data_IF_869833103367
#
_entry.id   IF_869833103367
#
_cell.length_a   1.000
_cell.length_b   1.000
_cell.length_c   1.000
_cell.angle_alpha   90.00
_cell.angle_beta   90.00
_cell.angle_gamma   90.00
#
_symmetry.space_group_name_H-M   'P 1'
#
loop_
_entity.id
_entity.type
_entity.pdbx_description
1 polymer ?
#
# COMPACT_ATOMS: atom_id res chain seq x y z
N UNK A 1 0.03 -25.66 15.77
CA UNK A 1 -1.49 -25.02 15.57
C UNK A 1 -1.34 -24.86 13.92
N UNK A 2 -1.96 -26.06 12.88
CA UNK A 2 -2.23 -26.14 12.02
C UNK A 2 -2.89 -25.26 11.16
N UNK A 3 -2.48 -24.09 10.86
CA UNK A 3 -3.58 -22.69 10.21
C UNK A 3 -4.31 -23.68 8.94
N UNK A 4 -5.75 -24.54 8.73
CA UNK A 4 -6.33 -24.79 7.97
C UNK A 4 -6.68 -23.55 6.89
N UNK A 5 -6.35 -23.72 5.78
CA UNK A 5 -7.69 -22.60 5.16
C UNK A 5 -8.58 -23.33 5.00
N UNK A 6 -9.37 -21.96 5.44
CA UNK A 6 -10.88 -22.37 5.61
C UNK A 6 -11.02 -22.56 3.63
N UNK A 7 -12.22 -23.81 3.93
CA UNK A 7 -12.70 -24.43 2.24
C UNK A 7 -13.52 -23.24 1.69
N UNK A 8 -12.86 -23.07 0.46
CA UNK A 8 -13.72 -21.61 -0.52
C UNK A 8 -15.60 -22.49 -0.37
N UNK A 9 -15.90 -21.29 0.16
CA UNK A 9 -17.37 -21.65 0.01
C UNK A 9 -18.00 -21.97 -1.71
N UNK A 10 -18.51 -23.25 -1.78
CA UNK A 10 -18.98 -23.32 -2.92
C UNK A 10 -19.85 -22.50 -3.42
N UNK A 11 -20.11 -21.22 -3.53
CA UNK A 11 -21.00 -20.46 -4.24
C UNK A 11 -21.75 -20.87 -5.83
N UNK A 12 -22.85 -20.28 -5.61
CA UNK A 12 -23.89 -20.72 -7.03
C UNK A 12 -22.80 -19.77 -7.88
N UNK A 13 -22.17 -20.12 -8.49
CA UNK A 13 -20.88 -18.91 -9.22
C UNK A 13 -21.34 -18.31 -10.13
N UNK A 14 -22.02 -18.70 -10.83
CA UNK A 14 -22.19 -18.19 -12.37
C UNK A 14 -22.44 -17.44 -13.27
N UNK A 15 -23.29 -16.47 -11.99
CA UNK A 15 -23.58 -15.01 -12.98
C UNK A 15 -23.37 -13.13 -11.95
N UNK A 16 -22.91 -13.88 -10.67
CA UNK A 16 -22.14 -12.94 -9.66
C UNK A 16 -20.72 -12.73 -9.95
N UNK A 17 -20.00 -13.71 -10.78
CA UNK A 17 -18.54 -13.94 -11.02
C UNK A 17 -18.60 -13.64 -12.53
N UNK A 18 -19.40 -13.73 -13.17
CA UNK A 18 -19.53 -13.27 -14.52
C UNK A 18 -19.38 -11.72 -14.51
N UNK A 19 -20.49 -11.24 -13.76
CA UNK A 19 -20.36 -9.64 -13.26
C UNK A 19 -19.24 -9.05 -13.05
N UNK A 20 -18.50 -9.65 -11.66
CA UNK A 20 -17.10 -9.43 -11.18
C UNK A 20 -15.98 -9.31 -12.44
N UNK A 21 -16.55 -10.54 -13.18
CA UNK A 21 -15.03 -10.30 -14.30
C UNK A 21 -15.30 -9.14 -15.35
N UNK A 22 -16.48 -9.11 -15.63
CA UNK A 22 -16.63 -7.78 -16.60
C UNK A 22 -16.16 -6.55 -16.13
N UNK A 23 -16.39 -6.16 -14.63
CA UNK A 23 -15.89 -5.36 -13.84
C UNK A 23 -14.86 -4.88 -14.08
N UNK A 24 -14.02 -6.05 -13.64
CA UNK A 24 -12.10 -6.50 -14.03
C UNK A 24 -11.84 -5.70 -15.14
N UNK A 25 -12.05 -6.48 -16.39
CA UNK A 25 -12.17 -6.30 -17.48
C UNK A 25 -12.34 -4.91 -17.75
N UNK A 26 -13.20 -4.31 -17.52
CA UNK A 26 -14.24 -3.14 -17.82
C UNK A 26 -12.74 -1.51 -17.40
N UNK A 27 -12.31 -2.37 -15.99
CA UNK A 27 -11.45 -1.24 -15.04
C UNK A 27 -9.95 -0.93 -16.07
N UNK A 28 -9.35 -2.56 -15.93
CA UNK A 28 -8.44 -2.82 -17.08
C UNK A 28 -8.35 -1.95 -18.40
N UNK A 29 -9.57 -2.00 -18.90
CA UNK A 29 -9.94 -0.95 -20.30
C UNK A 29 -9.81 -0.16 -19.84
N UNK A 30 -10.40 0.93 -19.01
CA UNK A 30 -10.34 2.29 -18.45
C UNK A 30 -8.89 2.41 -18.35
N UNK A 31 -8.66 1.69 -17.57
CA UNK A 31 -7.04 1.97 -17.13
C UNK A 31 -6.05 2.15 -18.13
N UNK A 32 -6.10 1.80 -18.76
CA UNK A 32 -5.16 1.51 -20.42
C UNK A 32 -5.28 3.31 -21.43
N UNK A 33 -6.54 3.76 -21.54
CA UNK A 33 -6.89 4.67 -21.21
C UNK A 33 -5.96 6.36 -20.97
N UNK A 34 -6.21 6.45 -19.47
CA UNK A 34 -5.33 6.72 -17.98
C UNK A 34 -4.21 6.90 -18.35
N UNK A 35 -3.35 5.30 -18.19
CA UNK A 35 -1.95 5.19 -17.97
C UNK A 35 -1.77 5.77 -19.32
N UNK A 36 -2.10 5.67 -20.67
CA UNK A 36 -1.14 6.13 -21.58
C UNK A 36 -1.45 7.86 -21.84
N UNK A 37 -2.62 8.16 -20.89
CA UNK A 37 -2.39 9.75 -21.57
C UNK A 37 -1.34 10.18 -19.82
N UNK A 38 -1.39 9.86 -18.69
CA UNK A 38 -0.66 10.04 -17.90
C UNK A 38 1.14 9.83 -18.13
N UNK A 39 1.48 8.37 -19.32
CA UNK A 39 2.39 8.08 -19.43
C UNK A 39 3.19 9.45 -20.99
N UNK A 40 2.32 9.94 -21.63
CA UNK A 40 2.27 10.99 -22.51
C UNK A 40 2.21 12.28 -21.92
N UNK A 41 1.39 12.26 -20.65
CA UNK A 41 1.39 14.27 -20.03
C UNK A 41 2.52 14.19 -19.22
N UNK A 42 3.62 13.05 -19.18
CA UNK A 42 5.33 13.03 -18.21
C UNK A 42 5.13 14.24 -17.29
N UNK A 43 5.99 14.87 -16.74
CA UNK A 43 5.61 16.07 -15.47
C UNK A 43 4.42 17.24 -15.83
N UNK A 44 4.37 17.12 -16.89
CA UNK A 44 3.17 18.47 -17.49
C UNK A 44 1.96 18.81 -16.41
N UNK A 45 1.71 20.20 -16.52
CA UNK A 45 1.57 20.89 -15.44
C UNK A 45 -0.23 19.72 -15.10
N UNK A 46 0.16 19.58 -14.00
CA UNK A 46 -1.16 19.14 -13.11
C UNK A 46 -3.12 19.90 -13.66
N UNK A 47 -3.08 21.14 -13.83
CA UNK A 47 -3.61 22.21 -14.29
C UNK A 47 -4.06 21.99 -16.51
N UNK A 48 -3.24 21.47 -16.71
CA UNK A 48 -3.33 21.39 -18.38
C UNK A 48 -5.01 20.75 -18.83
N UNK A 49 -5.16 21.07 -19.65
CA UNK A 49 -6.81 20.90 -20.19
C UNK A 49 -6.78 19.21 -20.82
N UNK A 50 -7.42 18.89 -19.88
CA UNK A 50 -7.91 17.11 -19.23
C UNK A 50 -8.65 17.09 -21.15
N UNK A 51 -8.30 16.29 -21.79
CA UNK A 51 -9.51 16.12 -22.79
C UNK A 51 -10.47 15.46 -22.07
N UNK A 52 -11.42 15.36 -22.88
CA UNK A 52 -13.39 14.89 -22.51
C UNK A 52 -13.27 13.61 -22.75
N UNK A 53 -12.87 12.69 -23.41
CA UNK A 53 -12.36 11.23 -23.17
C UNK A 53 -11.48 10.73 -21.84
N UNK A 54 -10.26 11.21 -21.48
CA UNK A 54 -10.01 10.88 -20.47
C UNK A 54 -10.72 11.14 -19.00
N UNK A 55 -11.59 12.71 -19.01
CA UNK A 55 -12.35 12.74 -18.39
C UNK A 55 -13.36 11.45 -17.87
N UNK A 56 -13.63 11.35 -18.97
CA UNK A 56 -14.96 9.94 -18.70
C UNK A 56 -14.12 9.14 -18.30
N UNK A 57 -12.99 8.68 -19.01
CA UNK A 57 -12.63 7.36 -18.85
C UNK A 57 -12.28 7.44 -17.10
N UNK A 58 -11.98 8.49 -16.46
CA UNK A 58 -11.71 8.64 -15.04
C UNK A 58 -13.21 8.75 -14.65
N UNK A 59 -14.03 8.99 -14.96
CA UNK A 59 -15.87 9.50 -13.94
C UNK A 59 -16.35 7.50 -14.20
N UNK A 60 -16.04 6.89 -15.22
CA UNK A 60 -16.11 5.66 -15.09
C UNK A 60 -15.34 4.74 -14.75
N UNK A 61 -14.10 4.96 -14.58
CA UNK A 61 -13.19 4.26 -13.38
C UNK A 61 -13.51 4.03 -12.28
N UNK A 62 -13.71 5.59 -11.95
CA UNK A 62 -14.04 5.94 -10.41
C UNK A 62 -15.47 5.38 -10.04
N UNK A 63 -16.34 5.09 -11.05
CA UNK A 63 -17.63 4.98 -10.67
C UNK A 63 -17.55 3.05 -10.56
N UNK A 64 -16.79 2.08 -11.51
CA UNK A 64 -16.46 1.10 -11.35
C UNK A 64 -15.66 0.69 -10.37
N UNK A 65 -14.97 1.08 -10.02
CA UNK A 65 -14.16 0.89 -8.75
C UNK A 65 -15.28 1.05 -7.18
N UNK A 66 -15.74 2.22 -6.79
CA UNK A 66 -17.13 2.28 -6.41
C UNK A 66 -18.16 1.17 -6.01
N UNK A 67 -18.27 0.66 -6.70
CA UNK A 67 -19.12 -0.38 -7.57
C UNK A 67 -18.33 -1.79 -6.81
N UNK A 68 -17.49 -1.87 -6.79
CA UNK A 68 -16.39 -3.16 -6.42
C UNK A 68 -15.88 -2.87 -4.97
N UNK A 69 -15.67 -1.39 -4.40
CA UNK A 69 -16.17 -1.21 -3.07
C UNK A 69 -17.02 -1.68 -2.33
N UNK A 70 -17.81 -1.59 -2.90
CA UNK A 70 -19.23 -1.52 -2.52
C UNK A 70 -20.05 -3.40 -2.72
N UNK A 71 -19.54 -4.03 -3.25
CA UNK A 71 -19.87 -5.51 -3.39
C UNK A 71 -20.27 -6.15 -2.25
N UNK A 72 -21.03 -7.40 -2.45
CA UNK A 72 -21.56 -8.24 -0.95
C UNK A 72 -20.40 -9.14 -1.12
N UNK A 73 -20.60 -9.33 0.19
CA UNK A 73 -19.79 -10.30 0.74
C UNK A 73 -18.93 -11.52 -0.32
N UNK A 74 -20.27 -12.19 -1.16
CA UNK A 74 -20.01 -13.57 -1.73
C UNK A 74 -19.26 -12.97 -3.03
N UNK A 75 -19.68 -11.71 -3.68
CA UNK A 75 -19.00 -10.75 -4.66
C UNK A 75 -17.44 -10.80 -4.48
N UNK A 76 -17.10 -10.14 -2.91
CA UNK A 76 -16.04 -10.00 -2.51
C UNK A 76 -15.39 -11.19 -2.57
N UNK A 77 -15.68 -12.34 -2.49
CA UNK A 77 -14.98 -13.75 -2.31
C UNK A 77 -14.37 -14.21 -4.31
N UNK A 78 -15.23 -13.73 -4.43
CA UNK A 78 -14.89 -13.57 -6.34
C UNK A 78 -13.77 -13.06 -6.86
N UNK A 79 -14.01 -11.54 -6.06
CA UNK A 79 -12.52 -10.71 -6.17
C UNK A 79 -11.73 -11.26 -5.92
N UNK A 80 -11.44 -10.96 -4.34
CA UNK A 80 -10.51 -12.10 -3.96
C UNK A 80 -9.77 -13.11 -4.61
N UNK A 81 -10.63 -13.69 -5.07
CA UNK A 81 -9.96 -15.17 -5.82
C UNK A 81 -9.53 -14.73 -7.03
N UNK A 82 -10.18 -13.71 -8.06
CA UNK A 82 -9.50 -13.18 -9.09
C UNK A 82 -8.31 -12.32 -9.03
N UNK A 83 -7.83 -11.92 -7.58
CA UNK A 83 -6.98 -11.05 -7.65
C UNK A 83 -5.62 -11.97 -6.88
N UNK A 84 -6.13 -12.81 -6.25
CA UNK A 84 -5.24 -13.93 -5.93
C UNK A 84 -4.59 -14.52 -7.15
N UNK A 85 -5.57 -15.25 -8.23
CA UNK A 85 -5.09 -15.66 -9.44
C UNK A 85 -4.12 -14.51 -10.51
N UNK A 86 -4.37 -13.31 -10.53
CA UNK A 86 -3.70 -12.25 -11.03
C UNK A 86 -2.68 -12.42 -10.52
N UNK A 87 -2.76 -12.31 -9.27
CA UNK A 87 -0.86 -12.05 -8.58
C UNK A 87 -0.60 -13.24 -8.44
N UNK A 88 -0.70 -14.61 -8.52
CA UNK A 88 0.36 -15.57 -9.14
C UNK A 88 0.34 -15.69 -10.68
N UNK A 89 -0.51 -15.07 -11.19
CA UNK A 89 0.16 -15.62 -12.84
C UNK A 89 1.17 -14.17 -13.19
N UNK A 90 0.87 -12.93 -12.56
CA UNK A 90 2.35 -12.10 -12.37
C UNK A 90 3.49 -11.71 -12.13
N UNK A 91 3.35 -11.97 -10.71
CA UNK A 91 4.40 -12.38 -9.75
C UNK A 91 5.08 -13.58 -8.75
N UNK A 92 3.93 -14.83 -9.26
CA UNK A 92 3.75 -15.90 -8.72
C UNK A 92 3.54 -15.72 -6.99
N UNK A 93 3.52 -16.91 -6.28
CA UNK A 93 3.53 -17.00 -5.00
C UNK A 93 4.39 -16.75 -3.89
N UNK A 94 5.51 -15.52 -4.34
CA UNK A 94 6.66 -15.32 -3.44
C UNK A 94 6.07 -14.47 -2.28
N UNK A 95 7.00 -15.04 -0.86
CA UNK A 95 6.25 -13.68 0.20
C UNK A 95 7.67 -13.26 0.65
N UNK A 96 7.12 -11.69 0.45
CA UNK A 96 8.65 -11.19 0.73
C UNK A 96 8.53 -10.46 1.74
N UNK A 97 9.47 -11.09 2.75
CA UNK A 97 9.82 -10.54 3.95
C UNK A 97 10.67 -9.40 4.32
N UNK A 98 10.79 -8.53 4.99
CA UNK A 98 11.10 -7.22 5.29
C UNK A 98 10.84 -6.82 6.62
N UNK A 99 12.01 -6.18 7.04
CA UNK A 99 12.34 -6.29 8.19
C UNK A 99 12.11 -4.30 8.74
N UNK A 100 11.41 -3.56 9.06
CA UNK A 100 10.76 -2.13 9.53
C UNK A 100 11.44 -1.96 11.06
N UNK A 101 12.47 -0.97 10.43
CA UNK A 101 13.03 -0.24 11.76
C UNK A 101 12.93 1.10 12.06
N UNK A 102 12.01 1.33 13.12
CA UNK A 102 11.82 2.50 13.56
C UNK A 102 13.01 3.21 14.19
N UNK A 103 13.30 4.46 13.57
CA UNK A 103 14.79 4.87 14.06
C UNK A 103 14.54 5.86 14.95
N UNK A 104 13.08 6.48 14.74
CA UNK A 104 12.76 7.42 15.83
C UNK A 104 11.03 7.85 15.48
N UNK A 105 10.82 7.70 17.10
CA UNK A 105 8.78 8.00 17.22
C UNK A 105 8.62 9.13 17.46
N UNK A 106 9.96 10.54 17.60
CA UNK A 106 9.39 11.64 17.62
C UNK A 106 9.17 12.68 16.31
N UNK A 107 7.96 12.58 16.63
CA UNK A 107 6.77 13.38 15.69
C UNK A 107 6.07 14.80 15.88
N UNK A 108 6.22 15.77 15.51
CA UNK A 108 5.69 17.33 15.45
C UNK A 108 4.40 17.17 15.24
N UNK A 109 3.91 16.27 14.38
CA UNK A 109 2.13 16.45 13.94
C UNK A 109 1.42 15.84 15.26
N UNK A 110 0.37 15.78 14.85
CA UNK A 110 -1.12 15.88 16.00
C UNK A 110 -1.85 14.92 15.15
N UNK A 111 -1.29 13.94 14.38
CA UNK A 111 -2.65 12.89 13.36
C UNK A 111 -3.04 12.14 14.77
N UNK A 112 -4.41 12.69 14.19
CA UNK A 112 -5.45 11.65 15.64
C UNK A 112 -5.58 10.29 15.28
N UNK A 113 -5.16 9.85 14.08
CA UNK A 113 -4.94 8.39 14.40
C UNK A 113 -3.77 7.51 14.49
N UNK A 114 -2.85 8.40 14.75
CA UNK A 114 -1.63 8.22 15.24
C UNK A 114 -1.14 7.93 16.41
N UNK A 115 -0.38 6.77 17.14
CA UNK A 115 -0.08 6.84 18.14
C UNK A 115 1.27 7.84 18.74
N UNK A 116 1.98 8.07 17.66
CA UNK A 116 2.91 8.87 18.00
C UNK A 116 2.98 10.38 18.13
N UNK A 117 1.59 10.74 17.95
CA UNK A 117 1.20 12.02 17.92
C UNK A 117 1.42 12.80 18.70
N UNK A 118 2.28 14.15 18.51
CA UNK A 118 3.07 14.96 19.34
C UNK A 118 2.45 15.57 20.98
N UNK A 119 0.90 14.74 21.18
CA UNK A 119 0.40 15.25 22.13
C UNK A 119 0.87 13.64 23.44
N UNK A 120 0.42 12.78 22.92
CA UNK A 120 1.04 11.41 23.70
C UNK A 120 2.35 11.51 23.96
N UNK A 121 3.22 12.15 23.37
CA UNK A 121 4.83 12.39 23.91
C UNK A 121 4.83 13.47 24.49
N UNK A 122 4.07 14.36 24.16
CA UNK A 122 4.47 15.73 25.58
C UNK A 122 3.85 15.34 26.55
N UNK A 123 2.36 14.58 27.10
CA UNK A 123 2.17 13.86 28.14
C UNK A 123 2.78 13.15 28.79
N UNK A 124 3.70 12.28 28.09
CA UNK A 124 4.45 11.28 28.86
C UNK A 124 4.04 9.69 28.63
N UNK A 125 3.06 9.77 27.72
CA UNK A 125 2.37 8.38 27.78
C UNK A 125 3.06 7.30 26.98
N UNK A 126 4.37 8.19 26.22
CA UNK A 126 4.42 7.28 25.40
C UNK A 126 6.25 7.76 25.03
N UNK A 127 6.86 6.90 25.39
CA UNK A 127 8.50 7.59 25.43
C UNK A 127 9.54 8.12 24.25
N UNK A 128 10.06 8.95 24.03
CA UNK A 128 10.21 9.70 23.24
C UNK A 128 11.59 8.82 22.72
N UNK A 129 11.70 8.14 21.60
CA UNK A 129 13.13 7.88 21.57
C UNK A 129 13.53 7.96 19.97
N UNK A 130 15.35 7.96 20.34
CA UNK A 130 15.50 8.30 18.64
C UNK A 130 16.90 7.38 18.83
N UNK A 131 17.00 6.56 18.12
CA UNK A 131 18.38 5.53 17.82
C UNK A 131 19.42 6.78 17.01
N UNK A 132 20.50 6.54 18.03
CA UNK A 132 21.90 6.70 17.35
C UNK A 132 22.04 6.13 16.24
N UNK A 133 23.78 6.04 16.00
CA UNK A 133 24.05 5.14 14.62
C UNK A 133 24.14 3.75 15.13
N UNK A 134 24.77 3.39 15.83
CA UNK A 134 25.04 1.93 16.45
C UNK A 134 24.33 1.30 16.93
N UNK A 135 22.93 1.97 17.48
CA UNK A 135 21.99 1.24 17.73
C UNK A 135 20.62 0.61 16.29
N UNK A 136 20.74 2.21 15.35
CA UNK A 136 20.57 1.55 14.14
C UNK A 136 21.70 0.19 13.62
N UNK A 137 22.58 0.52 13.07
CA UNK A 137 23.38 -0.67 12.79
C UNK A 137 22.88 -2.17 13.29
N UNK A 138 23.14 -2.02 14.79
CA UNK A 138 23.05 -3.53 15.52
C UNK A 138 21.46 -4.12 15.28
N UNK A 139 20.58 -2.77 15.66
CA UNK A 139 18.89 -3.72 15.09
C UNK A 139 19.29 -4.01 13.44
N UNK A 140 19.84 -3.08 12.27
CA UNK A 140 19.89 -4.06 10.85
C UNK A 140 20.61 -5.49 11.17
N UNK A 141 21.69 -5.30 11.71
CA UNK A 141 22.32 -6.82 12.12
C UNK A 141 21.38 -7.98 13.01
N UNK A 142 20.81 -7.64 13.69
CA UNK A 142 19.87 -8.08 14.47
C UNK A 142 18.67 -8.87 13.20
N UNK A 143 17.93 -7.81 12.85
CA UNK A 143 16.90 -8.09 11.74
C UNK A 143 17.90 -8.98 10.28
N UNK A 144 18.78 -9.33 9.84
CA UNK A 144 19.93 -9.95 9.22
C UNK A 144 19.96 -11.36 9.64
N UNK A 145 20.30 -11.41 10.91
CA UNK A 145 20.09 -12.82 11.60
C UNK A 145 18.93 -13.44 11.72
N UNK A 146 18.11 -12.86 11.35
CA UNK A 146 16.84 -13.31 10.95
C UNK A 146 16.34 -13.80 9.76
N UNK A 147 17.45 -13.74 8.84
CA UNK A 147 17.18 -13.56 7.52
C UNK A 147 17.77 -12.92 6.37
N UNK A 148 18.10 -13.03 5.46
CA UNK A 148 18.42 -11.84 3.87
C UNK A 148 16.94 -11.07 3.77
N UNK A 149 16.92 -10.50 4.98
CA UNK A 149 15.62 -9.38 4.71
C UNK A 149 16.01 -7.74 4.29
N UNK A 150 15.63 -7.65 3.28
CA UNK A 150 15.56 -6.42 2.94
C UNK A 150 15.32 -5.36 4.09
N UNK A 151 16.03 -3.98 4.56
CA UNK A 151 15.77 -3.57 5.64
C UNK A 151 15.07 -2.25 5.14
N UNK A 152 13.74 -1.58 5.82
CA UNK A 152 13.46 -0.27 5.73
C UNK A 152 13.52 0.36 6.70
N UNK A 153 14.76 1.62 6.95
CA UNK A 153 13.96 2.41 7.90
C UNK A 153 12.91 3.74 7.68
N UNK A 154 12.28 3.46 8.98
CA UNK A 154 11.37 4.47 9.12
C UNK A 154 11.68 5.84 10.18
N UNK A 155 11.01 6.58 9.50
CA UNK A 155 11.23 7.44 10.18
C UNK A 155 10.15 8.46 9.77
N UNK A 156 9.57 9.18 11.06
CA UNK A 156 8.67 10.89 11.26
C UNK A 156 9.51 12.08 10.68
N UNK A 157 8.76 12.80 10.33
CA UNK A 157 9.28 14.16 9.39
C UNK A 157 9.43 15.02 9.90
N UNK A 158 10.48 15.88 9.45
CA UNK A 158 11.68 17.32 9.82
C UNK A 158 12.33 17.18 11.16
N UNK A 159 13.43 16.10 11.36
CA UNK A 159 14.32 16.51 12.61
C UNK A 159 15.59 16.25 12.03
N UNK A 160 15.70 15.70 10.36
CA UNK A 160 16.92 15.33 9.80
C UNK A 160 16.42 15.74 8.52
N UNK A 161 17.25 16.76 8.16
CA UNK A 161 17.13 17.75 6.89
C UNK A 161 17.91 16.73 5.39
N UNK A 162 18.82 15.92 5.89
CA UNK A 162 19.08 14.51 4.94
C UNK A 162 19.45 13.30 5.30
N UNK A 163 19.51 12.60 4.46
CA UNK A 163 20.12 10.82 4.85
C UNK A 163 21.48 11.11 4.89
N UNK A 164 22.44 12.04 4.92
CA UNK A 164 23.22 12.01 5.02
C UNK A 164 23.70 12.58 6.90
N UNK A 165 22.96 13.24 7.09
CA UNK A 165 22.40 13.76 8.55
C UNK A 165 22.72 12.43 9.39
N UNK A 166 21.84 11.11 9.32
CA UNK A 166 21.83 10.12 9.61
C UNK A 166 23.68 9.41 10.15
N UNK A 167 24.50 9.56 9.37
CA UNK A 167 25.67 9.31 8.82
C UNK A 167 26.97 10.22 9.29
N UNK A 168 26.30 11.30 10.20
CA UNK A 168 27.84 12.12 10.92
C UNK A 168 27.91 11.88 12.38
N UNK A 169 28.87 11.62 12.94
CA UNK A 169 28.98 11.32 14.31
C UNK A 169 28.75 12.85 14.85
#
# INVERSE_FOLDING_TARGET
MSFEKPKPAQIEKSQEKELILQRIEKIKDLWSVLQKHWEDSGVADPLAEISSEVTQAEELFKSEIVKMLACSPEEAEVLYEEARRIKADTIGEPIHLRAAIYVTNVCRQNCRCCTMRSDNLKEGTVERKRMNKDEIVEAIVQAREGGELKTYLFKEERMWKSSRQLLRR
#
